data_IF_470459171321
#
_entry.id   IF_470459171321
#
_cell.length_a   1.000
_cell.length_b   1.000
_cell.length_c   1.000
_cell.angle_alpha   90.00
_cell.angle_beta   90.00
_cell.angle_gamma   90.00
#
_symmetry.space_group_name_H-M   'P 1'
#
loop_
_entity.id
_entity.type
_entity.pdbx_description
1 polymer ?
#
# COMPACT_ATOMS: atom_id res chain seq x y z
N UNK A 1 40.10 25.16 11.33
CA UNK A 1 38.55 25.20 10.49
C UNK A 1 38.14 24.53 9.87
N UNK A 2 37.49 23.81 9.59
CA UNK A 2 36.07 22.94 8.46
C UNK A 2 35.12 22.42 9.59
N UNK A 3 34.19 22.90 9.69
CA UNK A 3 32.74 22.65 10.29
C UNK A 3 32.02 21.33 9.28
N UNK A 4 31.21 20.86 9.58
CA UNK A 4 30.14 20.29 8.74
C UNK A 4 30.79 18.51 8.27
N UNK A 5 29.99 17.87 8.95
CA UNK A 5 28.67 17.91 9.50
C UNK A 5 28.16 16.51 9.47
N UNK A 6 28.45 15.26 10.54
CA UNK A 6 27.74 14.34 10.75
C UNK A 6 26.15 14.24 10.91
N UNK A 7 25.31 14.08 9.82
CA UNK A 7 24.13 14.11 9.66
C UNK A 7 23.73 12.60 10.33
N UNK A 8 23.24 12.39 11.66
CA UNK A 8 22.89 11.12 12.26
C UNK A 8 21.23 11.02 11.08
N UNK A 9 21.23 10.27 10.33
CA UNK A 9 19.57 10.12 9.67
C UNK A 9 18.80 8.80 10.33
N UNK A 10 17.88 8.88 10.88
CA UNK A 10 17.45 7.95 11.85
C UNK A 10 15.71 7.53 10.70
N UNK A 11 16.08 6.42 10.06
CA UNK A 11 15.12 5.97 9.11
C UNK A 11 14.34 4.93 9.60
N UNK A 12 13.17 5.69 10.17
CA UNK A 12 12.13 4.91 11.02
C UNK A 12 11.01 3.95 9.94
N UNK A 13 11.91 3.10 9.74
CA UNK A 13 10.67 2.34 8.87
C UNK A 13 9.91 1.48 9.70
N UNK A 14 8.47 1.93 10.08
CA UNK A 14 7.11 1.48 10.20
C UNK A 14 7.06 0.27 9.85
N UNK A 15 7.45 -0.90 10.42
CA UNK A 15 7.19 -2.44 10.57
C UNK A 15 6.03 -2.61 9.61
N UNK A 16 6.16 -3.00 8.51
CA UNK A 16 5.13 -3.49 7.69
C UNK A 16 4.41 -4.93 9.08
N UNK A 17 3.20 -4.66 9.63
CA UNK A 17 2.65 -4.97 10.51
C UNK A 17 3.22 -6.58 9.84
N UNK A 18 3.94 -7.09 10.95
CA UNK A 18 3.66 -9.20 11.05
C UNK A 18 2.50 -9.26 10.96
N UNK A 19 1.85 -9.93 10.26
CA UNK A 19 0.38 -10.52 9.90
C UNK A 19 0.82 -11.87 10.24
N UNK A 20 1.37 -12.35 10.65
CA UNK A 20 0.73 -13.46 10.45
C UNK A 20 0.17 -14.43 9.63
N UNK A 21 0.64 -14.63 8.74
CA UNK A 21 0.19 -15.40 7.28
C UNK A 21 -0.83 -16.26 7.68
N UNK A 22 -1.67 -16.20 7.81
CA UNK A 22 -2.83 -17.51 7.80
C UNK A 22 -2.74 -17.83 6.50
N UNK A 23 -2.68 -18.64 5.87
CA UNK A 23 -2.15 -19.41 4.50
C UNK A 23 -3.43 -19.19 3.59
N UNK A 24 -4.41 -18.23 4.30
CA UNK A 24 -5.96 -17.73 2.90
C UNK A 24 -5.53 -16.25 3.32
N UNK A 25 -4.89 -15.43 3.87
CA UNK A 25 -4.90 -14.00 3.99
C UNK A 25 -4.14 -13.36 3.20
N UNK A 26 -4.80 -13.53 1.81
CA UNK A 26 -4.52 -12.72 0.59
C UNK A 26 -3.95 -10.79 1.33
N UNK A 27 -2.87 -10.78 1.23
CA UNK A 27 -2.34 -9.52 1.28
C UNK A 27 -3.65 -8.24 0.58
N UNK A 28 -4.33 -6.99 0.94
CA UNK A 28 -5.45 -6.62 0.44
C UNK A 28 -4.57 -6.19 -0.52
N UNK A 29 -2.94 -5.42 -0.43
CA UNK A 29 -2.51 -4.82 -1.62
C UNK A 29 -2.52 -5.00 -2.72
N UNK A 30 -1.61 -6.78 -2.70
CA UNK A 30 -2.10 -7.97 -4.28
C UNK A 30 -3.52 -7.97 -4.82
N UNK A 31 -4.51 -7.89 -3.81
CA UNK A 31 -5.88 -8.28 -4.40
C UNK A 31 -6.38 -6.67 -5.54
N UNK A 32 -5.61 -5.70 -4.82
CA UNK A 32 -6.23 -4.41 -5.15
C UNK A 32 -5.36 -3.92 -6.98
N UNK A 33 -4.23 -4.27 -6.59
CA UNK A 33 -3.54 -4.49 -7.97
C UNK A 33 -3.99 -5.41 -8.97
N UNK A 34 -4.35 -6.51 -9.09
CA UNK A 34 -4.92 -7.33 -9.89
C UNK A 34 -6.54 -6.55 -10.94
N UNK A 35 -7.02 -5.99 -9.66
CA UNK A 35 -8.41 -5.77 -9.96
C UNK A 35 -8.15 -4.40 -10.56
N UNK A 36 -7.02 -3.61 -10.32
CA UNK A 36 -6.81 -1.65 -11.12
C UNK A 36 -6.26 -2.18 -12.33
N UNK A 37 -6.06 -3.65 -12.40
CA UNK A 37 -5.38 -3.90 -14.05
C UNK A 37 -7.23 -3.76 -14.77
N UNK A 38 -8.17 -4.04 -14.54
CA UNK A 38 -9.27 -4.75 -14.98
C UNK A 38 -10.21 -3.37 -14.72
N UNK A 39 -10.67 -2.67 -13.35
CA UNK A 39 -11.32 -1.85 -12.91
C UNK A 39 -10.85 -0.36 -12.89
N UNK A 40 -11.74 0.45 -12.88
CA UNK A 40 -11.57 1.69 -12.02
C UNK A 40 -11.37 1.83 -10.59
N UNK A 41 -9.94 2.43 -9.79
CA UNK A 41 -9.86 2.63 -8.94
C UNK A 41 -11.06 2.57 -7.58
N UNK A 42 -11.98 3.20 -7.91
CA UNK A 42 -12.94 2.80 -7.03
C UNK A 42 -14.05 1.83 -7.09
N UNK A 43 -13.96 0.63 -8.32
CA UNK A 43 -14.50 -0.45 -8.02
C UNK A 43 -13.50 -1.25 -7.67
N UNK A 44 -12.20 -1.22 -7.78
CA UNK A 44 -11.22 -2.34 -7.28
C UNK A 44 -11.44 -2.00 -5.62
N UNK A 45 -11.17 -0.57 -4.97
CA UNK A 45 -10.84 -0.86 -3.84
C UNK A 45 -12.27 -1.16 -3.23
N UNK A 46 -13.44 -0.98 -3.83
CA UNK A 46 -14.76 -1.52 -3.15
C UNK A 46 -14.61 -3.16 -3.10
N UNK A 47 -14.68 -3.82 -4.14
CA UNK A 47 -14.09 -5.46 -4.45
C UNK A 47 -12.78 -5.30 -3.37
N UNK A 48 -11.57 -5.23 -3.56
CA UNK A 48 -10.58 -5.66 -2.32
C UNK A 48 -11.05 -5.26 -1.16
N UNK A 49 -11.63 -4.16 -0.68
CA UNK A 49 -12.01 -4.35 0.79
C UNK A 49 -13.62 -5.49 0.93
N UNK A 50 -14.20 -5.84 0.31
CA UNK A 50 -14.89 -6.87 0.46
C UNK A 50 -14.49 -8.04 0.20
N UNK A 51 -13.13 -8.37 -0.13
CA UNK A 51 -12.55 -9.74 -0.45
C UNK A 51 -11.66 -9.66 0.55
N UNK A 52 -10.89 -8.99 1.22
CA UNK A 52 -9.82 -9.10 2.43
C UNK A 52 -10.16 -8.35 4.27
N UNK A 53 -11.65 -7.53 3.49
CA UNK A 53 -12.08 -7.06 5.00
C UNK A 53 -11.25 -5.64 5.29
N UNK A 54 -10.72 -5.05 4.56
CA UNK A 54 -9.80 -4.05 4.57
C UNK A 54 -10.78 -2.71 4.44
N UNK A 55 -10.58 -1.41 5.05
CA UNK A 55 -11.18 -0.34 4.68
C UNK A 55 -11.21 0.03 3.51
N UNK A 56 -12.38 0.23 2.84
CA UNK A 56 -12.51 0.73 0.97
C UNK A 56 -11.73 2.24 0.75
N UNK A 57 -12.07 3.00 1.80
CA UNK A 57 -11.24 4.41 1.87
C UNK A 57 -9.75 4.24 1.99
N UNK A 58 -9.15 3.57 2.76
CA UNK A 58 -7.40 3.01 2.40
C UNK A 58 -7.23 2.34 1.53
N UNK A 59 -7.80 1.46 0.92
CA UNK A 59 -7.80 0.86 -0.20
C UNK A 59 -7.93 1.79 -1.36
N UNK A 60 -8.67 2.66 -1.35
CA UNK A 60 -8.94 3.68 -2.41
C UNK A 60 -7.73 4.85 -2.66
N UNK A 61 -7.35 5.19 -1.54
CA UNK A 61 -6.40 6.21 -1.38
C UNK A 61 -4.87 5.25 -1.74
N UNK A 62 -4.44 3.88 -1.50
CA UNK A 62 -3.57 3.37 -2.14
C UNK A 62 -3.67 2.97 -3.70
N UNK A 63 -4.91 2.75 -3.58
CA UNK A 63 -4.90 2.80 -5.37
C UNK A 63 -4.76 3.84 -5.93
N UNK A 64 -5.09 5.20 -5.60
CA UNK A 64 -4.44 6.78 -6.27
C UNK A 64 -3.11 6.69 -6.27
N UNK A 65 -2.29 6.13 -5.21
CA UNK A 65 -1.01 6.33 -4.98
C UNK A 65 -0.28 5.27 -6.20
N UNK A 66 -1.02 4.07 -5.99
CA UNK A 66 -0.13 3.06 -7.15
C UNK A 66 -0.38 3.62 -8.80
N UNK A 67 -1.64 4.31 -9.17
CA UNK A 67 -1.96 4.74 -10.14
C UNK A 67 -0.87 6.17 -10.69
N UNK A 68 -0.60 6.97 -9.56
CA UNK A 68 0.30 7.81 -10.06
C UNK A 68 1.60 7.60 -9.96
N UNK A 69 1.86 6.22 -9.33
CA UNK A 69 3.38 5.59 -9.25
C UNK A 69 3.38 4.77 -10.85
N UNK A 70 2.43 4.34 -11.49
CA UNK A 70 2.60 3.75 -12.89
C UNK A 70 2.59 5.14 -13.96
N UNK A 71 2.41 6.01 -13.50
CA UNK A 71 2.72 6.99 -14.34
C UNK A 71 3.75 8.02 -14.72
N UNK A 72 4.93 7.58 -13.99
CA UNK A 72 6.03 8.02 -14.64
C UNK A 72 7.02 6.66 -15.47
#
# INVERSE_FOLDING_TARGET
>A
DASHGKGEFVLVVEGAGAQDAAPTAMAADQVLRLLLAELPAKRAAKLAGAITGASVDALYQSALALKNEGKD
#
